data_IF_900928786509
#
_entry.id   IF_900928786509
#
_cell.length_a   1.000
_cell.length_b   1.000
_cell.length_c   1.000
_cell.angle_alpha   90.00
_cell.angle_beta   90.00
_cell.angle_gamma   90.00
#
_symmetry.space_group_name_H-M   'P 1'
#
loop_
_entity.id
_entity.type
_entity.pdbx_description
1 polymer ?
#
# COMPACT_ATOMS: atom_id res chain seq x y z
N UNK A 1 36.85 5.91 58.80
CA UNK A 1 37.54 6.13 60.36
C UNK A 1 38.78 4.91 59.83
N UNK A 2 39.67 6.35 59.36
CA UNK A 2 41.27 6.57 60.30
C UNK A 2 41.40 8.26 59.94
N UNK A 3 41.74 8.32 61.16
CA UNK A 3 42.26 9.64 61.58
C UNK A 3 43.80 9.61 61.65
N UNK A 4 43.78 10.82 60.81
CA UNK A 4 45.33 11.17 60.68
C UNK A 4 45.87 11.22 62.09
N UNK A 5 47.00 10.49 62.15
CA UNK A 5 48.28 10.59 63.09
C UNK A 5 48.13 11.98 63.58
N UNK A 6 48.30 12.45 64.68
CA UNK A 6 48.43 14.13 64.85
C UNK A 6 49.88 14.59 65.10
N UNK A 7 50.43 15.56 64.70
CA UNK A 7 51.64 16.16 64.93
C UNK A 7 51.66 16.04 66.39
N UNK A 8 52.43 15.33 67.08
CA UNK A 8 52.94 15.61 68.43
C UNK A 8 53.31 17.05 68.91
N UNK A 9 52.20 17.98 69.84
CA UNK A 9 53.09 19.49 70.04
C UNK A 9 54.09 19.27 70.65
N UNK A 10 55.65 19.63 70.36
CA UNK A 10 56.71 19.06 70.81
C UNK A 10 57.21 20.40 71.82
N UNK A 11 56.47 19.83 73.44
CA UNK A 11 56.62 20.27 74.66
C UNK A 11 58.40 21.21 74.40
N UNK A 12 58.38 22.28 75.19
CA UNK A 12 59.54 23.02 74.14
C UNK A 12 60.82 22.67 75.59
N UNK A 13 60.68 21.46 76.30
CA UNK A 13 61.51 20.93 77.04
C UNK A 13 62.18 19.48 76.41
N UNK A 14 61.86 19.35 75.29
CA UNK A 14 62.27 17.80 75.24
C UNK A 14 62.79 18.30 73.66
N UNK A 15 63.12 19.47 73.45
CA UNK A 15 64.43 20.18 72.10
C UNK A 15 65.60 19.50 72.36
N UNK A 16 66.12 18.56 71.98
CA UNK A 16 68.21 18.48 72.01
C UNK A 16 68.84 19.91 71.97
N UNK A 17 69.55 19.81 73.10
CA UNK A 17 70.70 21.29 73.11
C UNK A 17 71.55 20.85 72.19
N UNK A 18 71.74 20.35 71.39
CA UNK A 18 72.66 19.67 69.84
C UNK A 18 72.41 20.32 69.16
N UNK A 19 72.51 21.29 68.23
CA UNK A 19 72.19 22.06 66.89
C UNK A 19 72.24 21.45 65.76
N UNK A 20 72.93 20.18 65.66
CA UNK A 20 73.22 19.15 64.57
C UNK A 20 71.78 18.43 65.11
N UNK A 21 71.09 17.78 65.91
CA UNK A 21 69.97 17.04 66.25
C UNK A 21 68.57 17.72 66.16
N UNK A 22 68.51 19.19 66.23
CA UNK A 22 67.88 19.73 65.85
C UNK A 22 67.95 20.15 64.46
N UNK A 23 68.58 20.52 63.80
CA UNK A 23 68.72 20.35 62.39
C UNK A 23 68.36 19.12 61.64
N UNK A 24 68.59 18.17 62.45
CA UNK A 24 67.88 17.04 61.86
C UNK A 24 66.68 16.56 62.39
N UNK A 25 65.78 17.31 63.63
CA UNK A 25 64.43 16.99 63.79
C UNK A 25 63.51 17.78 62.65
N UNK A 26 64.42 19.22 62.53
CA UNK A 26 63.75 20.12 61.70
C UNK A 26 64.00 19.56 59.82
N UNK A 27 65.02 18.76 59.44
CA UNK A 27 64.72 18.07 58.51
C UNK A 27 63.66 17.26 58.17
N UNK A 28 63.67 16.32 59.49
CA UNK A 28 62.36 15.36 59.59
C UNK A 28 61.15 15.19 59.42
N UNK A 29 60.72 16.43 60.20
CA UNK A 29 59.66 17.52 59.78
C UNK A 29 59.20 18.04 58.73
N UNK A 30 60.69 18.57 58.04
CA UNK A 30 60.25 19.36 56.48
C UNK A 30 59.92 17.81 55.48
N UNK A 31 60.54 17.34 55.75
CA UNK A 31 60.63 15.88 55.06
C UNK A 31 59.36 15.47 55.16
N UNK A 32 58.74 14.91 56.33
CA UNK A 32 57.39 15.01 56.68
C UNK A 32 56.36 15.72 56.25
N UNK A 33 56.35 17.00 56.19
CA UNK A 33 55.35 18.19 56.13
C UNK A 33 54.99 18.09 54.02
N UNK A 34 56.60 17.51 53.78
CA UNK A 34 56.79 17.40 52.55
C UNK A 34 56.01 16.33 51.53
N UNK A 35 55.66 15.03 52.47
CA UNK A 35 55.21 14.03 51.90
C UNK A 35 53.65 14.34 52.27
N UNK A 36 53.09 14.83 52.99
CA UNK A 36 52.08 14.74 53.40
C UNK A 36 51.23 16.15 52.67
N UNK A 37 51.76 17.20 51.96
CA UNK A 37 51.75 17.93 50.89
C UNK A 37 51.00 17.51 50.00
N UNK A 38 52.59 16.51 49.53
CA UNK A 38 52.18 15.11 48.20
C UNK A 38 51.36 14.64 48.18
N UNK A 39 50.65 14.23 49.40
CA UNK A 39 49.44 13.19 49.56
C UNK A 39 48.50 13.77 49.57
N UNK A 40 48.21 15.22 50.34
CA UNK A 40 46.97 16.41 49.69
C UNK A 40 47.11 16.60 48.09
N UNK A 41 48.45 16.84 47.63
CA UNK A 41 48.29 17.08 46.30
C UNK A 41 47.64 15.95 45.61
N UNK A 42 48.00 14.65 45.00
CA UNK A 42 47.30 13.76 45.02
C UNK A 42 45.87 13.36 45.24
N UNK A 43 45.41 13.53 46.30
CA UNK A 43 43.70 13.51 46.92
C UNK A 43 42.91 14.58 46.31
N UNK A 44 43.65 15.90 46.00
CA UNK A 44 43.33 16.99 45.39
C UNK A 44 43.15 16.80 43.69
N UNK A 45 43.91 15.73 43.13
CA UNK A 45 43.86 15.45 41.80
C UNK A 45 42.83 14.58 41.72
N UNK A 46 42.52 13.94 42.68
CA UNK A 46 41.56 12.82 42.64
C UNK A 46 40.38 13.40 43.08
N UNK A 47 40.03 13.97 43.90
CA UNK A 47 38.54 14.68 43.62
C UNK A 47 38.42 15.65 42.55
N UNK A 48 39.17 16.09 41.69
CA UNK A 48 39.28 16.84 40.83
C UNK A 48 38.59 16.10 39.63
N UNK A 49 39.19 15.02 39.68
CA UNK A 49 38.81 14.20 38.47
C UNK A 49 37.22 13.50 38.80
N UNK A 50 36.89 12.93 40.07
CA UNK A 50 35.74 12.52 40.32
C UNK A 50 34.15 13.68 40.31
N UNK A 51 34.75 14.93 40.10
CA UNK A 51 33.92 16.16 40.12
C UNK A 51 33.99 16.21 38.74
N UNK A 52 35.45 15.88 38.03
CA UNK A 52 34.61 15.99 36.17
C UNK A 52 33.40 15.00 35.95
N UNK A 53 33.83 13.84 36.82
CA UNK A 53 33.22 12.32 36.38
C UNK A 53 31.77 12.94 36.80
N UNK A 54 31.51 13.73 38.24
CA UNK A 54 30.19 14.08 38.20
C UNK A 54 29.44 14.84 37.59
N UNK A 55 30.02 16.08 36.55
CA UNK A 55 29.94 16.89 36.02
C UNK A 55 29.19 16.22 34.76
N UNK A 56 29.98 15.34 34.06
CA UNK A 56 29.48 14.62 33.16
C UNK A 56 28.28 13.72 33.31
N UNK A 57 28.00 13.11 34.31
CA UNK A 57 26.89 12.47 34.79
C UNK A 57 25.52 13.15 34.92
N UNK A 58 25.75 14.52 35.79
CA UNK A 58 24.45 15.25 35.83
C UNK A 58 24.38 15.75 34.47
N UNK A 59 25.53 16.01 32.96
CA UNK A 59 24.73 16.95 31.84
C UNK A 59 24.14 15.43 31.31
N UNK A 60 24.71 14.26 31.54
CA UNK A 60 23.70 12.92 30.79
C UNK A 60 22.45 12.69 31.67
N UNK A 61 22.55 13.02 32.85
CA UNK A 61 20.69 12.71 33.84
C UNK A 61 19.97 14.15 33.10
N UNK A 62 20.79 15.40 32.90
CA UNK A 62 20.16 16.59 32.50
C UNK A 62 19.45 15.96 31.03
N UNK A 63 20.31 15.70 30.40
CA UNK A 63 19.88 15.11 28.59
C UNK A 63 18.65 14.29 28.59
N UNK A 64 18.69 13.14 29.52
CA UNK A 64 18.04 11.99 29.73
C UNK A 64 16.31 12.77 30.28
N UNK A 65 16.31 13.24 31.60
CA UNK A 65 15.24 14.33 31.55
C UNK A 65 14.25 15.04 30.56
N UNK A 66 15.33 15.48 29.75
CA UNK A 66 14.66 16.34 28.51
C UNK A 66 13.89 15.83 27.79
N UNK A 67 14.80 14.28 27.52
CA UNK A 67 14.35 13.58 26.69
C UNK A 67 13.14 12.31 26.84
N UNK A 68 12.66 12.34 28.42
CA UNK A 68 11.66 12.31 29.32
C UNK A 68 10.47 12.72 28.61
N UNK A 69 10.66 14.36 29.17
CA UNK A 69 9.57 15.49 28.75
C UNK A 69 9.02 15.25 27.21
N UNK A 70 10.16 15.50 26.37
CA UNK A 70 9.69 15.39 25.25
C UNK A 70 8.79 14.47 24.73
N UNK A 71 9.22 12.86 25.27
CA UNK A 71 8.44 11.81 24.81
C UNK A 71 7.14 11.91 25.34
N UNK A 72 6.84 12.59 27.00
CA UNK A 72 5.75 12.78 27.20
C UNK A 72 4.51 13.53 26.89
N UNK A 73 5.41 14.75 26.43
CA UNK A 73 4.60 15.78 25.28
C UNK A 73 4.26 15.17 24.01
N UNK A 74 4.98 14.27 23.42
CA UNK A 74 4.26 13.58 22.22
C UNK A 74 3.19 12.68 22.44
N UNK A 75 3.15 11.87 23.83
CA UNK A 75 2.32 10.98 24.13
C UNK A 75 1.16 11.98 24.58
N UNK A 76 1.39 12.85 25.10
CA UNK A 76 -0.06 13.44 25.12
C UNK A 76 -0.78 14.22 24.25
N UNK A 77 -0.13 14.64 23.51
CA UNK A 77 0.08 15.00 22.04
C UNK A 77 -0.92 13.77 21.08
N UNK A 78 -0.21 12.40 21.09
CA UNK A 78 -0.93 11.72 20.16
C UNK A 78 -2.44 11.17 21.07
N UNK A 79 -2.43 11.19 22.02
CA UNK A 79 -3.39 10.69 22.83
C UNK A 79 -4.72 11.76 22.90
N UNK A 80 -4.70 12.85 22.50
CA UNK A 80 -5.32 14.21 22.18
C UNK A 80 -6.02 13.86 20.79
N UNK A 81 -5.23 13.74 20.45
CA UNK A 81 -5.64 12.89 18.80
C UNK A 81 -5.95 12.11 18.09
N UNK A 82 -5.76 11.26 19.16
CA UNK A 82 -6.73 9.38 19.38
C UNK A 82 -8.36 10.25 19.93
N UNK A 83 -8.28 11.24 20.71
CA UNK A 83 -9.65 10.32 21.54
C UNK A 83 -10.15 11.61 20.57
N UNK A 84 -9.80 12.76 19.35
CA UNK A 84 -10.31 13.56 18.40
C UNK A 84 -11.23 12.42 17.36
N UNK A 85 -9.91 11.81 16.63
CA UNK A 85 -10.15 10.95 15.88
C UNK A 85 -11.74 10.01 16.43
N UNK A 86 -11.42 9.06 17.60
CA UNK A 86 -12.25 8.32 17.89
C UNK A 86 -13.91 8.91 17.70
N UNK A 87 -13.84 10.38 18.35
CA UNK A 87 -15.32 11.20 18.79
C UNK A 87 -15.61 11.43 17.10
N UNK A 88 -14.68 11.82 16.05
CA UNK A 88 -15.47 11.67 14.66
C UNK A 88 -15.83 10.40 14.36
N UNK A 89 -15.22 9.55 14.51
CA UNK A 89 -15.96 8.44 13.89
C UNK A 89 -17.21 8.15 14.93
N UNK A 90 -17.41 8.19 15.91
CA UNK A 90 -18.63 8.05 16.83
C UNK A 90 -19.76 8.77 15.96
N UNK A 91 -19.13 10.45 15.39
CA UNK A 91 -20.34 11.30 14.74
C UNK A 91 -20.28 10.38 13.74
N UNK A 92 -19.51 9.91 12.79
CA UNK A 92 -19.93 9.15 11.59
C UNK A 92 -20.99 8.00 11.70
N UNK A 93 -20.11 6.98 12.88
CA UNK A 93 -21.38 5.65 13.12
C UNK A 93 -22.28 6.32 13.34
N UNK A 94 -22.78 7.56 13.92
CA UNK A 94 -23.80 7.88 14.67
C UNK A 94 -24.88 8.63 13.13
N UNK A 95 -24.55 9.27 12.19
CA UNK A 95 -24.76 9.75 11.31
C UNK A 95 -24.88 8.17 10.34
N UNK A 96 -24.69 7.51 10.51
CA UNK A 96 -24.47 6.08 9.14
C UNK A 96 -25.99 4.71 10.26
N UNK A 97 -25.90 5.13 11.33
CA UNK A 97 -26.33 3.90 11.55
C UNK A 97 -27.36 4.75 12.30
N UNK A 98 -27.48 5.81 13.04
CA UNK A 98 -28.63 6.69 13.51
C UNK A 98 -29.92 6.45 12.83
N UNK A 99 -31.09 6.51 14.04
CA UNK A 99 -32.24 6.69 13.77
C UNK A 99 -32.65 7.69 12.79
N UNK A 100 -32.52 8.07 11.49
CA UNK A 100 -33.08 8.62 10.53
C UNK A 100 -34.30 9.58 10.85
N UNK A 101 -34.41 10.75 11.64
CA UNK A 101 -35.06 12.24 11.72
C UNK A 101 -34.33 12.79 11.71
N UNK A 102 -34.28 13.59 10.45
CA UNK A 102 -33.71 15.23 10.16
C UNK A 102 -32.61 15.33 9.08
N UNK A 103 -32.83 15.27 8.33
CA UNK A 103 -31.83 15.99 6.49
C UNK A 103 -30.59 16.21 7.38
N UNK A 104 -29.43 15.31 6.97
CA UNK A 104 -28.65 15.57 6.65
C UNK A 104 -28.11 14.68 5.41
N UNK A 105 -28.15 15.37 3.90
CA UNK A 105 -27.54 14.83 3.46
C UNK A 105 -26.30 14.69 2.87
N UNK A 106 -25.43 13.79 3.11
CA UNK A 106 -23.99 13.86 2.25
C UNK A 106 -24.20 13.75 0.79
N UNK A 107 -23.12 14.50 0.34
CA UNK A 107 -23.60 15.06 -1.19
C UNK A 107 -22.70 13.96 -1.57
N UNK A 108 -22.70 13.41 -3.11
CA UNK A 108 -22.48 12.16 -3.58
C UNK A 108 -20.75 12.36 -3.91
N UNK A 109 -20.08 13.89 -3.42
CA UNK A 109 -18.86 14.31 -4.00
C UNK A 109 -17.78 13.96 -2.59
N UNK A 110 -18.88 13.48 -1.20
CA UNK A 110 -18.45 13.48 -0.08
C UNK A 110 -17.89 12.04 0.59
N UNK A 111 -19.20 11.03 -0.52
CA UNK A 111 -18.63 9.54 -0.47
C UNK A 111 -17.13 9.07 -0.98
N UNK A 112 -16.68 10.07 -2.22
CA UNK A 112 -15.94 9.45 -3.11
C UNK A 112 -14.59 10.16 -1.87
N UNK A 113 -14.68 11.08 -1.33
CA UNK A 113 -13.32 11.78 -0.56
C UNK A 113 -13.51 11.20 0.59
N UNK A 114 -14.72 10.65 1.80
CA UNK A 114 -15.06 9.62 2.38
C UNK A 114 -14.17 8.85 2.39
N UNK A 115 -14.10 7.92 0.93
CA UNK A 115 -13.64 6.28 0.53
C UNK A 115 -11.95 7.02 0.50
N UNK A 116 -11.65 8.17 0.02
CA UNK A 116 -10.29 8.06 0.08
C UNK A 116 -9.58 8.26 0.84
N UNK A 117 -10.14 8.99 2.04
CA UNK A 117 -10.05 9.60 3.22
C UNK A 117 -9.41 7.58 4.51
N UNK A 118 -10.64 7.14 3.79
CA UNK A 118 -10.68 5.81 4.43
C UNK A 118 -9.47 4.74 4.17
N UNK A 119 -9.39 5.02 2.77
CA UNK A 119 -8.05 3.92 1.63
C UNK A 119 -6.65 4.87 2.78
N UNK A 120 -6.59 6.07 3.00
CA UNK A 120 -5.32 6.31 3.66
C UNK A 120 -5.09 6.24 4.67
N UNK A 121 -6.52 6.41 5.85
CA UNK A 121 -6.51 5.95 6.87
C UNK A 121 -5.74 4.54 6.68
N UNK A 122 -6.35 3.58 6.16
CA UNK A 122 -6.02 2.25 5.81
C UNK A 122 -4.66 1.70 5.90
N UNK A 123 -4.15 2.56 4.69
CA UNK A 123 -2.86 2.62 4.20
C UNK A 123 -2.03 2.90 5.60
N UNK A 124 -2.45 4.36 6.32
CA UNK A 124 -1.23 4.44 7.68
C UNK A 124 -1.46 3.77 8.19
N UNK A 125 -2.74 3.05 9.26
CA UNK A 125 -2.83 1.64 9.62
C UNK A 125 -2.19 0.46 9.18
N UNK A 126 -1.62 0.31 8.01
CA UNK A 126 -0.77 -0.79 7.45
C UNK A 126 0.64 -0.03 7.90
N UNK A 127 1.07 0.90 7.59
CA UNK A 127 2.38 1.11 8.03
C UNK A 127 2.67 1.29 9.52
N UNK A 128 2.08 1.48 10.22
CA UNK A 128 2.23 1.74 11.78
C UNK A 128 2.04 0.30 12.05
N UNK A 129 1.32 -0.62 11.71
CA UNK A 129 1.60 -2.00 12.08
C UNK A 129 2.53 -2.57 11.76
N UNK A 130 2.89 -2.48 10.52
CA UNK A 130 4.56 -2.72 9.47
C UNK A 130 5.54 -2.20 10.80
N UNK A 131 5.48 -0.99 11.25
CA UNK A 131 6.32 -0.21 11.90
C UNK A 131 6.39 -1.26 13.33
N UNK A 132 4.97 -1.31 13.69
CA UNK A 132 4.93 -1.94 15.29
C UNK A 132 5.75 -2.98 15.69
N UNK A 133 5.28 -4.01 14.21
CA UNK A 133 5.87 -5.47 13.96
C UNK A 133 7.56 -5.58 13.57
N UNK A 134 8.16 -4.44 13.58
CA UNK A 134 9.51 -4.06 13.48
C UNK A 134 9.98 -3.38 14.96
N UNK A 135 9.16 -3.16 15.48
CA UNK A 135 9.75 -2.47 16.96
C UNK A 135 9.75 -3.72 17.97
N UNK A 136 9.06 -4.49 17.71
CA UNK A 136 8.70 -5.68 18.87
C UNK A 136 9.44 -6.77 18.72
N UNK A 137 10.84 -6.36 18.61
CA UNK A 137 11.62 -7.54 18.87
C UNK A 137 11.40 -8.84 19.50
N UNK A 138 11.36 -10.12 18.87
CA UNK A 138 10.96 -11.33 19.23
C UNK A 138 9.64 -12.27 19.86
N UNK A 139 9.08 -11.52 18.32
CA UNK A 139 7.63 -12.28 18.59
C UNK A 139 7.96 -13.80 18.74
N UNK A 140 7.80 -14.57 19.46
CA UNK A 140 7.55 -16.20 19.62
C UNK A 140 7.22 -16.75 18.45
N UNK A 141 7.38 -17.89 17.83
CA UNK A 141 7.41 -18.00 16.20
C UNK A 141 6.14 -19.05 16.30
N UNK A 142 5.35 -18.78 16.64
CA UNK A 142 3.87 -19.34 16.29
C UNK A 142 3.60 -20.37 15.12
N UNK A 143 3.48 -21.34 15.18
CA UNK A 143 3.60 -22.16 14.49
C UNK A 143 2.67 -21.50 12.77
N UNK A 144 3.10 -21.15 11.59
CA UNK A 144 2.42 -20.87 10.91
C UNK A 144 1.29 -21.59 10.32
N UNK A 145 0.20 -20.90 10.20
CA UNK A 145 -1.32 -21.33 9.72
C UNK A 145 -0.78 -21.89 7.91
N UNK A 146 -1.22 -22.29 7.63
CA UNK A 146 -1.25 -22.90 6.51
C UNK A 146 -1.57 -21.67 5.49
N UNK A 147 -1.05 -21.08 4.44
CA UNK A 147 -1.90 -19.91 3.76
C UNK A 147 -2.48 -20.48 2.67
N UNK A 148 -4.27 -19.56 3.01
CA UNK A 148 -4.98 -20.15 1.50
C UNK A 148 -4.04 -20.06 -0.11
N UNK A 149 -3.39 -21.51 -0.33
CA UNK A 149 -2.73 -20.85 -1.71
C UNK A 149 -3.63 -20.00 -3.12
N UNK A 150 -2.99 -19.99 -4.19
CA UNK A 150 -3.42 -19.14 -4.93
C UNK A 150 -4.51 -20.29 -5.82
N UNK A 151 -5.19 -19.19 -6.45
CA UNK A 151 -6.49 -20.24 -7.63
C UNK A 151 -5.76 -20.91 -8.62
N UNK A 152 -6.32 -21.84 -8.89
CA UNK A 152 -5.54 -22.80 -9.77
C UNK A 152 -5.60 -22.52 -11.58
N UNK A 153 -6.51 -21.70 -11.89
CA UNK A 153 -6.41 -21.30 -12.96
C UNK A 153 -5.26 -19.95 -13.38
N UNK A 154 -4.76 -19.66 -12.37
CA UNK A 154 -3.65 -19.00 -12.76
C UNK A 154 -2.33 -19.49 -13.44
N UNK A 155 -2.01 -18.55 -13.91
CA UNK A 155 -0.41 -19.09 -14.77
C UNK A 155 0.76 -19.12 -13.92
N UNK A 156 1.62 -20.64 -13.91
CA UNK A 156 2.50 -20.45 -12.72
C UNK A 156 3.73 -20.31 -13.64
N UNK A 157 4.60 -19.57 -13.55
CA UNK A 157 5.65 -19.04 -14.21
C UNK A 157 6.55 -19.47 -12.95
N UNK A 158 7.55 -20.43 -13.30
CA UNK A 158 8.33 -21.22 -12.70
C UNK A 158 10.14 -20.43 -12.99
N UNK A 159 10.14 -19.40 -11.79
CA UNK A 159 11.75 -18.94 -11.62
C UNK A 159 12.37 -19.72 -10.77
N UNK A 160 13.51 -20.59 -11.46
CA UNK A 160 14.53 -21.65 -10.99
C UNK A 160 15.74 -20.46 -10.94
N UNK A 161 16.14 -20.11 -9.24
CA UNK A 161 17.33 -19.85 -9.00
C UNK A 161 18.61 -21.09 -8.78
N UNK A 162 19.52 -21.17 -9.37
CA UNK A 162 20.20 -21.84 -9.00
C UNK A 162 21.16 -21.23 -8.21
N UNK A 163 22.05 -22.04 -7.17
CA UNK A 163 23.07 -21.48 -6.50
C UNK A 163 24.55 -21.07 -6.83
N UNK A 164 24.87 -19.95 -6.98
CA UNK A 164 26.46 -20.27 -7.70
C UNK A 164 27.21 -21.11 -6.74
N UNK A 165 28.16 -21.58 -8.00
CA UNK A 165 28.80 -22.92 -7.45
C UNK A 165 30.27 -22.45 -6.98
N UNK A 166 30.57 -22.97 -5.26
CA UNK A 166 31.01 -22.53 -4.56
C UNK A 166 32.91 -23.09 -5.21
N UNK A 167 33.84 -22.16 -5.52
CA UNK A 167 35.41 -22.78 -5.71
C UNK A 167 35.79 -23.80 -5.69
N UNK A 168 35.03 -24.28 -4.04
CA UNK A 168 35.78 -25.52 -3.38
C UNK A 168 35.21 -27.42 -4.26
N UNK A 169 33.85 -26.43 -5.25
CA UNK A 169 33.04 -27.47 -5.98
C UNK A 169 32.69 -27.59 -6.78
N UNK A 170 34.09 -26.78 -7.59
CA UNK A 170 34.29 -27.01 -8.81
C UNK A 170 34.45 -28.30 -9.51
N UNK A 171 33.70 -29.51 -10.52
CA UNK A 171 34.22 -30.29 -10.65
C UNK A 171 33.85 -32.10 -9.88
N UNK A 172 32.78 -31.50 -9.00
CA UNK A 172 32.25 -31.87 -8.15
C UNK A 172 30.53 -32.56 -9.04
N UNK A 173 29.69 -33.67 -8.53
CA UNK A 173 28.81 -33.84 -9.05
C UNK A 173 27.55 -33.26 -8.02
N UNK A 174 26.48 -31.99 -8.61
CA UNK A 174 25.48 -32.11 -7.97
C UNK A 174 24.63 -32.79 -8.31
N UNK A 175 24.28 -33.21 -6.62
CA UNK A 175 22.74 -33.69 -6.64
C UNK A 175 21.58 -33.24 -6.25
N UNK A 176 20.49 -32.79 -6.37
CA UNK A 176 19.45 -32.07 -6.09
C UNK A 176 18.69 -32.92 -4.88
N UNK A 177 18.71 -32.40 -3.56
CA UNK A 177 18.45 -33.07 -1.93
C UNK A 177 17.14 -32.59 -2.22
N UNK A 178 16.20 -31.25 -2.74
CA UNK A 178 15.47 -30.74 -2.40
C UNK A 178 15.01 -30.00 -2.83
N UNK A 179 13.89 -28.94 -2.55
CA UNK A 179 13.78 -27.31 -2.93
C UNK A 179 12.80 -26.89 -2.11
N UNK A 180 13.01 -25.68 -2.13
CA UNK A 180 11.73 -24.52 -1.28
C UNK A 180 11.15 -24.32 -2.25
N UNK A 181 9.87 -24.28 -1.96
CA UNK A 181 8.54 -23.58 -3.46
C UNK A 181 8.30 -22.45 -2.48
N UNK A 182 7.96 -21.32 -3.19
CA UNK A 182 7.57 -19.95 -2.87
C UNK A 182 6.25 -19.49 -3.80
N UNK A 183 5.03 -19.58 -3.48
CA UNK A 183 4.55 -19.15 -5.13
C UNK A 183 4.10 -17.41 -4.61
N UNK A 184 4.72 -16.60 -5.21
CA UNK A 184 4.41 -15.11 -5.61
C UNK A 184 3.26 -14.62 -6.58
N UNK A 185 2.08 -13.82 -6.50
CA UNK A 185 1.46 -13.46 -7.47
C UNK A 185 1.91 -12.10 -8.05
N UNK A 186 2.58 -12.23 -9.56
CA UNK A 186 2.90 -11.16 -10.37
C UNK A 186 1.77 -10.61 -11.13
N UNK A 187 1.96 -9.41 -11.77
CA UNK A 187 1.44 -8.84 -12.71
C UNK A 187 1.91 -8.66 -14.10
N UNK A 188 1.46 -8.64 -15.08
CA UNK A 188 2.41 -8.74 -16.31
C UNK A 188 0.80 -7.66 -17.39
N UNK A 189 1.48 -6.63 -17.48
CA UNK A 189 0.85 -5.33 -17.73
C UNK A 189 -0.08 -5.84 -19.17
N UNK A 190 -1.03 -5.11 -19.72
CA UNK A 190 -1.60 -5.38 -20.72
C UNK A 190 -0.96 -5.07 -21.89
N UNK A 191 -0.57 -6.32 -22.89
CA UNK A 191 0.19 -6.15 -23.87
C UNK A 191 -0.38 -5.40 -25.44
N UNK A 192 -0.67 -4.46 -26.04
CA UNK A 192 -0.96 -3.83 -27.18
C UNK A 192 -0.24 -4.45 -28.22
N UNK A 193 -0.79 -5.42 -29.34
CA UNK A 193 0.00 -5.85 -30.60
C UNK A 193 -0.77 -5.97 -31.74
N UNK A 194 -0.31 -5.35 -32.61
CA UNK A 194 -0.70 -4.91 -33.74
C UNK A 194 -0.96 -6.22 -34.74
N UNK A 195 -2.35 -6.90 -35.33
CA UNK A 195 -2.26 -7.92 -36.41
C UNK A 195 -2.15 -7.22 -37.78
N UNK A 196 -1.69 -8.08 -38.40
CA UNK A 196 -1.33 -7.69 -40.01
C UNK A 196 -2.06 -8.89 -40.50
N UNK A 197 -2.99 -8.83 -41.32
CA UNK A 197 -3.75 -9.50 -42.05
C UNK A 197 -3.17 -9.14 -43.57
N UNK A 198 -2.70 -10.43 -43.79
CA UNK A 198 -1.98 -10.36 -45.54
C UNK A 198 -2.95 -11.05 -46.18
N UNK A 199 -3.46 -10.20 -47.15
CA UNK A 199 -4.43 -11.14 -48.18
C UNK A 199 -3.75 -11.06 -49.90
N UNK A 200 -2.42 -11.75 -49.73
CA UNK A 200 -2.15 -11.86 -51.23
C UNK A 200 -2.49 -12.24 -52.61
N UNK A 201 -2.70 -11.32 -53.53
CA UNK A 201 -3.29 -11.80 -55.10
C UNK A 201 -2.47 -12.60 -56.01
N UNK A 202 -2.90 -13.60 -56.36
CA UNK A 202 -2.20 -14.59 -57.15
C UNK A 202 -3.14 -14.29 -58.61
N UNK A 203 -2.18 -14.30 -59.68
CA UNK A 203 -2.82 -14.45 -61.44
C UNK A 203 -2.34 -16.01 -61.63
N UNK A 204 -3.72 -16.14 -62.02
CA UNK A 204 -3.37 -17.90 -62.84
C UNK A 204 -3.65 -17.60 -64.65
N UNK A 205 -2.01 -17.94 -65.02
CA UNK A 205 -2.90 -17.57 -66.74
C UNK A 205 -3.09 -19.00 -66.98
N UNK A 206 -4.59 -19.33 -67.51
CA UNK A 206 -5.26 -20.04 -68.25
C UNK A 206 -5.13 -20.27 -69.82
N UNK A 207 -5.14 -21.63 -69.73
CA UNK A 207 -5.38 -22.11 -71.18
C UNK A 207 -5.27 -21.44 -72.52
N UNK A 208 -6.45 -20.92 -72.26
CA UNK A 208 -7.09 -19.90 -73.26
C UNK A 208 -6.46 -18.44 -73.65
N UNK A 209 -5.54 -18.32 -73.10
CA UNK A 209 -4.95 -17.24 -72.87
C UNK A 209 -5.19 -15.89 -72.16
N UNK A 210 -6.31 -16.08 -71.25
CA UNK A 210 -6.63 -15.04 -70.18
C UNK A 210 -6.81 -15.18 -68.83
N UNK A 211 -6.17 -14.07 -68.68
CA UNK A 211 -5.36 -14.33 -66.77
C UNK A 211 -6.32 -13.97 -65.42
N UNK A 212 -6.49 -15.16 -64.47
CA UNK A 212 -7.78 -15.05 -64.00
C UNK A 212 -6.84 -14.59 -62.54
N UNK A 213 -7.22 -13.40 -61.57
CA UNK A 213 -6.65 -13.14 -60.39
C UNK A 213 -7.73 -13.78 -58.96
N UNK A 214 -7.15 -14.24 -58.65
CA UNK A 214 -7.79 -14.94 -57.27
C UNK A 214 -7.22 -14.12 -56.23
N UNK A 215 -7.93 -13.79 -55.13
CA UNK A 215 -7.66 -13.38 -53.54
C UNK A 215 -8.99 -14.29 -52.86
N UNK A 216 -8.31 -14.38 -51.92
CA UNK A 216 -9.02 -14.89 -50.60
C UNK A 216 -9.87 -13.66 -50.19
N UNK A 217 -11.51 -13.73 -49.61
CA UNK A 217 -12.07 -12.61 -49.41
C UNK A 217 -11.89 -11.59 -48.16
N UNK A 218 -12.56 -10.69 -48.04
CA UNK A 218 -12.07 -10.35 -46.48
C UNK A 218 -12.68 -10.70 -45.68
N UNK A 219 -11.74 -10.87 -44.10
CA UNK A 219 -12.62 -11.36 -42.77
C UNK A 219 -13.45 -10.53 -42.72
N UNK A 220 -14.67 -10.74 -42.24
CA UNK A 220 -15.81 -9.66 -41.63
C UNK A 220 -15.43 -9.37 -39.95
N UNK A 221 -15.36 -7.85 -40.06
CA UNK A 221 -15.26 -7.14 -38.40
C UNK A 221 -16.24 -6.53 -38.28
N UNK A 222 -16.32 -6.61 -36.51
CA UNK A 222 -17.29 -5.92 -35.96
C UNK A 222 -17.14 -4.32 -36.69
N UNK A 223 -16.42 -3.53 -36.59
CA UNK A 223 -16.23 -2.56 -36.69
C UNK A 223 -15.15 -2.39 -38.30
N UNK A 224 -16.16 -2.59 -39.46
CA UNK A 224 -15.92 -2.15 -41.27
C UNK A 224 -15.23 -1.18 -41.07
N UNK A 225 -13.30 -1.22 -41.14
CA UNK A 225 -12.07 -0.40 -41.70
C UNK A 225 -11.86 0.24 -40.55
N UNK A 226 -12.20 -0.28 -38.85
CA UNK A 226 -11.72 0.29 -37.97
C UNK A 226 -10.54 -0.26 -37.65
N UNK A 227 -9.88 0.33 -36.69
CA UNK A 227 -8.58 -0.13 -36.40
C UNK A 227 -8.84 -1.53 -34.82
N UNK A 228 -9.09 -1.27 -34.57
CA UNK A 228 -9.58 -2.09 -32.87
C UNK A 228 -10.47 -3.69 -33.70
N UNK A 229 -9.52 -4.60 -32.86
CA UNK A 229 -9.70 -6.03 -33.10
C UNK A 229 -10.93 -6.08 -32.03
N UNK A 230 -11.88 -7.53 -31.92
CA UNK A 230 -13.05 -7.58 -30.81
C UNK A 230 -12.40 -7.67 -29.71
N UNK A 231 -11.20 -7.77 -29.52
CA UNK A 231 -10.32 -8.08 -28.38
C UNK A 231 -10.28 -6.91 -27.57
N UNK A 232 -9.68 -5.96 -28.21
CA UNK A 232 -9.63 -4.55 -27.74
C UNK A 232 -10.72 -4.14 -27.70
N UNK A 233 -11.86 -3.76 -28.56
CA UNK A 233 -13.50 -3.67 -28.08
C UNK A 233 -13.54 -4.02 -26.78
N UNK A 234 -13.39 -5.65 -26.26
CA UNK A 234 -13.97 -6.36 -25.47
C UNK A 234 -13.13 -5.58 -24.23
N UNK A 235 -11.75 -5.61 -24.08
CA UNK A 235 -11.02 -5.04 -23.43
C UNK A 235 -11.70 -3.40 -22.52
N UNK A 236 -11.55 -2.43 -23.98
CA UNK A 236 -12.47 -0.94 -23.24
C UNK A 236 -13.70 -1.42 -22.93
N UNK A 237 -14.64 -2.29 -23.30
CA UNK A 237 -16.17 -2.81 -22.73
C UNK A 237 -16.14 -2.47 -20.95
N UNK A 238 -14.92 -3.98 -21.08
CA UNK A 238 -14.65 -4.43 -19.47
C UNK A 238 -14.52 -3.20 -18.70
N UNK A 239 -13.40 -3.17 -19.01
CA UNK A 239 -12.69 -1.69 -18.02
C UNK A 239 -13.45 -0.66 -18.07
N UNK A 240 -14.45 0.00 -18.91
CA UNK A 240 -15.69 1.11 -19.15
C UNK A 240 -16.26 0.87 -17.95
N UNK A 241 -17.03 -0.81 -18.27
CA UNK A 241 -18.31 -1.18 -17.83
C UNK A 241 -18.53 -2.08 -16.13
N UNK A 242 -17.72 -2.38 -16.52
CA UNK A 242 -17.31 -3.74 -15.30
C UNK A 242 -16.27 -3.16 -14.11
N UNK A 243 -15.17 -2.19 -14.44
CA UNK A 243 -14.37 -1.92 -13.70
C UNK A 243 -14.50 -0.34 -13.27
N UNK A 244 -15.44 0.48 -13.92
CA UNK A 244 -15.98 1.32 -13.92
C UNK A 244 -14.36 2.85 -14.20
N UNK A 245 -13.86 2.10 -14.59
CA UNK A 245 -12.85 2.98 -15.91
C UNK A 245 -13.22 4.17 -16.54
N UNK A 246 -13.33 5.64 -16.30
CA UNK A 246 -13.85 6.29 -17.58
C UNK A 246 -12.61 6.50 -18.77
N UNK A 247 -13.05 6.47 -19.70
CA UNK A 247 -12.37 6.37 -21.61
C UNK A 247 -11.59 7.28 -21.74
N UNK A 248 -11.28 8.96 -20.74
CA UNK A 248 -10.17 9.46 -20.70
C UNK A 248 -9.16 9.39 -20.15
N UNK A 249 -9.61 8.26 -18.83
CA UNK A 249 -8.67 7.12 -18.21
C UNK A 249 -8.06 6.41 -19.14
N UNK A 250 -8.41 5.40 -19.63
CA UNK A 250 -8.19 4.41 -20.33
C UNK A 250 -7.06 5.03 -21.59
N UNK A 251 -7.47 5.95 -22.33
CA UNK A 251 -6.66 6.61 -22.99
C UNK A 251 -5.29 7.43 -22.10
N UNK A 252 -5.36 8.13 -21.02
CA UNK A 252 -3.87 7.74 -20.03
C UNK A 252 -3.47 6.76 -20.31
N UNK A 253 -3.72 5.77 -19.78
CA UNK A 253 -3.67 4.08 -19.42
C UNK A 253 -2.49 4.03 -20.73
N UNK A 254 -3.54 3.73 -21.94
CA UNK A 254 -2.74 3.12 -23.21
C UNK A 254 -1.48 3.89 -23.57
N UNK A 255 -2.01 5.22 -23.60
CA UNK A 255 -0.43 6.20 -23.52
C UNK A 255 0.56 5.91 -22.97
N UNK A 256 0.41 5.14 -22.10
CA UNK A 256 1.88 4.55 -21.04
C UNK A 256 2.57 3.49 -22.08
N UNK A 257 1.63 3.08 -23.21
CA UNK A 257 2.65 1.79 -23.39
C UNK A 257 2.59 2.33 -24.76
N UNK A 258 2.67 3.45 -25.01
CA UNK A 258 2.95 4.17 -26.73
C UNK A 258 1.80 4.21 -27.32
N UNK A 259 0.59 4.09 -27.08
CA UNK A 259 -0.81 3.32 -27.82
C UNK A 259 -1.43 5.02 -27.74
N UNK A 260 -2.04 5.55 -28.83
CA UNK A 260 -2.61 6.55 -28.56
C UNK A 260 -4.00 6.61 -29.60
N UNK A 261 -5.23 6.40 -28.51
CA UNK A 261 -6.11 6.06 -28.27
C UNK A 261 -7.31 7.27 -28.18
N UNK A 262 -7.36 8.05 -29.25
CA UNK A 262 -8.55 9.33 -28.84
C UNK A 262 -10.08 8.56 -28.07
N UNK A 263 -10.56 9.63 -27.14
CA UNK A 263 -11.76 9.28 -26.00
C UNK A 263 -12.83 9.37 -27.18
N UNK A 264 -13.01 10.09 -28.24
CA UNK A 264 -14.08 9.84 -28.90
C UNK A 264 -14.05 9.11 -30.13
N UNK A 265 -12.83 8.33 -30.67
CA UNK A 265 -12.57 7.34 -31.23
C UNK A 265 -13.33 6.08 -30.45
N UNK A 266 -12.90 6.05 -29.18
CA UNK A 266 -13.46 4.90 -28.00
C UNK A 266 -14.61 4.79 -27.94
N UNK A 267 -15.53 6.12 -27.86
CA UNK A 267 -16.82 6.30 -27.55
C UNK A 267 -17.57 6.23 -28.89
N UNK A 268 -17.12 6.12 -29.94
CA UNK A 268 -17.95 5.78 -31.40
C UNK A 268 -17.81 4.54 -30.93
N UNK A 269 -16.50 3.87 -31.41
CA UNK A 269 -16.48 2.02 -31.06
C UNK A 269 -17.59 1.48 -29.65
N UNK A 270 -17.54 2.24 -28.95
CA UNK A 270 -18.91 1.78 -27.94
C UNK A 270 -20.13 1.76 -28.01
N UNK A 271 -20.85 3.42 -28.77
CA UNK A 271 -22.00 3.02 -29.22
C UNK A 271 -22.46 1.91 -30.53
N UNK A 272 -21.21 1.41 -30.87
CA UNK A 272 -21.14 0.71 -32.36
C UNK A 272 -21.45 -0.66 -31.72
N UNK A 273 -20.84 -1.12 -30.90
CA UNK A 273 -20.43 -2.44 -29.81
C UNK A 273 -21.88 -2.36 -29.70
N UNK A 274 -22.53 -1.23 -29.13
CA UNK A 274 -23.26 -1.20 -28.12
C UNK A 274 -24.59 -1.70 -28.95
N UNK A 275 -24.38 -1.28 -30.55
CA UNK A 275 -25.97 -1.62 -31.03
C UNK A 275 -25.70 -3.08 -31.40
N UNK A 276 -24.64 -3.35 -31.92
CA UNK A 276 -24.05 -4.82 -31.98
C UNK A 276 -24.76 -5.92 -30.88
N UNK A 277 -24.77 -5.54 -30.10
CA UNK A 277 -25.27 -6.45 -28.97
C UNK A 277 -26.54 -6.06 -28.58
N UNK A 278 -27.24 -5.50 -28.73
CA UNK A 278 -28.52 -5.05 -28.55
C UNK A 278 -29.53 -5.96 -28.56
N UNK A 279 -28.83 -7.33 -29.76
CA UNK A 279 -29.96 -8.65 -29.46
C UNK A 279 -29.86 -9.24 -28.51
N UNK A 280 -28.65 -9.42 -28.22
CA UNK A 280 -28.06 -10.42 -26.77
C UNK A 280 -28.93 -9.65 -25.89
N UNK A 281 -28.94 -8.14 -25.64
CA UNK A 281 -29.49 -7.17 -24.40
C UNK A 281 -31.32 -7.73 -24.64
N UNK A 282 -31.54 -7.74 -25.64
CA UNK A 282 -32.89 -7.94 -25.53
C UNK A 282 -33.46 -9.41 -25.30
N UNK A 283 -32.85 -10.86 -26.01
CA UNK A 283 -32.78 -11.73 -25.54
C UNK A 283 -32.61 -12.18 -24.00
N UNK A 284 -31.57 -11.71 -23.03
CA UNK A 284 -31.38 -11.87 -21.85
C UNK A 284 -32.56 -11.23 -20.96
N UNK A 285 -33.15 -10.15 -21.35
CA UNK A 285 -33.84 -9.43 -20.26
C UNK A 285 -35.59 -10.27 -21.22
N UNK A 286 -35.61 -10.64 -22.30
CA UNK A 286 -36.98 -11.39 -22.26
C UNK A 286 -36.87 -12.74 -21.96
N UNK A 287 -35.77 -13.33 -21.56
CA UNK A 287 -35.40 -14.34 -19.99
C UNK A 287 -35.66 -14.10 -19.38
N UNK A 288 -35.40 -13.03 -18.10
CA UNK A 288 -35.27 -12.78 -17.34
C UNK A 288 -36.77 -12.41 -16.50
N UNK A 289 -37.39 -12.26 -17.90
CA UNK A 289 -38.66 -11.58 -17.60
C UNK A 289 -39.51 -12.94 -17.71
N UNK A 290 -39.40 -14.05 -17.86
CA UNK A 290 -40.21 -15.16 -18.30
C UNK A 290 -40.05 -16.06 -17.00
N UNK A 291 -38.67 -15.16 -16.04
CA UNK A 291 -38.98 -16.21 -15.08
C UNK A 291 -39.83 -16.00 -13.61
N UNK A 292 -40.37 -16.66 -13.19
CA UNK A 292 -41.66 -16.70 -12.07
C UNK A 292 -41.27 -15.67 -11.09
N UNK A 293 -40.09 -15.84 -10.55
CA UNK A 293 -39.58 -14.56 -9.37
C UNK A 293 -38.38 -13.21 -10.17
N UNK A 294 -38.63 -12.38 -10.10
CA UNK A 294 -38.08 -11.22 -10.54
C UNK A 294 -37.31 -10.24 -10.32
N UNK A 295 -36.37 -9.94 -9.69
CA UNK A 295 -36.02 -9.10 -8.99
C UNK A 295 -35.52 -7.29 -9.74
N UNK A 296 -36.46 -6.53 -9.18
CA UNK A 296 -36.22 -5.43 -9.82
C UNK A 296 -35.12 -4.32 -8.69
N UNK A 297 -34.20 -3.12 -9.25
CA UNK A 297 -34.08 -2.16 -8.45
C UNK A 297 -33.95 -1.05 -9.35
N UNK A 298 -34.52 -0.14 -8.84
CA UNK A 298 -34.10 1.96 -9.18
C UNK A 298 -32.67 2.16 -9.05
N UNK A 299 -32.36 2.71 -9.55
CA UNK A 299 -30.87 3.36 -9.22
C UNK A 299 -31.42 5.46 -10.02
N UNK A 300 -31.22 5.91 -9.23
CA UNK A 300 -31.47 7.43 -10.00
C UNK A 300 -29.91 7.93 -10.24
N UNK A 301 -30.37 8.57 -11.44
CA UNK A 301 -29.13 9.09 -12.23
C UNK A 301 -29.38 10.60 -12.60
N UNK A 302 -28.16 11.69 -12.23
CA UNK A 302 -28.28 12.74 -12.78
C UNK A 302 -27.78 12.38 -14.49
N UNK A 303 -29.14 13.01 -15.04
CA UNK A 303 -29.01 12.98 -17.28
C UNK A 303 -28.91 14.58 -17.73
N UNK A 304 -27.71 14.54 -18.39
CA UNK A 304 -28.28 16.05 -19.10
C UNK A 304 -28.74 16.18 -19.71
N UNK A 305 -29.75 17.03 -19.93
CA UNK A 305 -31.09 17.35 -20.96
C UNK A 305 -30.56 18.76 -21.94
N UNK A 306 -29.90 18.13 -23.53
CA UNK A 306 -29.08 18.90 -24.25
C UNK A 306 -30.53 20.06 -24.56
N UNK A 307 -29.46 21.42 -24.74
CA UNK A 307 -30.35 22.56 -24.91
C UNK A 307 -31.20 23.29 -23.94
N UNK A 308 -31.08 22.88 -22.42
CA UNK A 308 -31.71 23.11 -21.66
C UNK A 308 -30.68 23.93 -20.57
N UNK A 309 -29.61 23.30 -20.53
CA UNK A 309 -28.65 24.21 -19.74
C UNK A 309 -29.08 23.09 -17.98
N UNK A 310 -30.14 22.11 -17.83
CA UNK A 310 -30.23 21.31 -17.09
C UNK A 310 -30.16 19.97 -16.49
N UNK A 311 -30.33 19.58 -16.00
CA UNK A 311 -30.30 18.37 -15.13
C UNK A 311 -31.48 17.37 -14.82
N UNK A 312 -31.44 16.51 -15.88
CA UNK A 312 -32.84 16.01 -15.49
C UNK A 312 -32.52 14.55 -14.87
N UNK A 313 -33.77 14.23 -13.27
CA UNK A 313 -33.67 12.58 -13.64
C UNK A 313 -33.97 11.91 -13.98
N UNK A 314 -33.06 10.59 -14.50
CA UNK A 314 -33.66 9.63 -14.98
C UNK A 314 -33.25 8.46 -14.30
N UNK A 315 -33.78 7.42 -14.67
CA UNK A 315 -34.07 6.12 -14.01
C UNK A 315 -33.25 4.81 -14.61
N UNK A 316 -32.28 4.45 -13.64
CA UNK A 316 -31.39 2.95 -14.37
C UNK A 316 -32.35 1.66 -13.31
N UNK A 317 -33.04 1.04 -14.21
CA UNK A 317 -33.69 -0.43 -13.88
C UNK A 317 -32.62 -1.27 -14.28
N UNK A 318 -32.12 -2.03 -12.56
CA UNK A 318 -31.59 -3.55 -13.01
C UNK A 318 -32.32 -4.69 -12.69
N UNK A 319 -32.94 -5.80 -13.56
CA UNK A 319 -33.67 -7.08 -13.29
C UNK A 319 -32.61 -7.66 -13.16
N UNK A 320 -32.90 -8.83 -12.45
CA UNK A 320 -32.07 -9.92 -11.96
C UNK A 320 -33.08 -11.00 -11.77
N UNK A 321 -32.55 -12.12 -12.26
CA UNK A 321 -33.08 -13.62 -11.78
C UNK A 321 -32.14 -14.57 -10.82
N UNK A 322 -32.21 -14.70 -9.68
CA UNK A 322 -31.69 -15.78 -9.46
C UNK A 322 -32.84 -16.32 -8.14
N UNK A 323 -32.70 -17.94 -8.95
CA UNK A 323 -34.02 -19.00 -8.12
C UNK A 323 -33.30 -19.85 -7.43
N UNK A 324 -31.92 -19.98 -7.25
CA UNK A 324 -31.19 -20.46 -5.78
C UNK A 324 -31.76 -20.70 -4.70
N UNK A 325 -31.83 -19.34 -3.91
CA UNK A 325 -32.06 -19.17 -2.66
C UNK A 325 -33.48 -19.81 -2.40
N UNK A 326 -33.96 -20.27 -3.18
CA UNK A 326 -35.73 -21.11 -4.00
C UNK A 326 -35.59 -21.90 -4.05
N UNK A 327 -34.41 -23.14 -3.87
CA UNK A 327 -34.47 -24.26 -5.12
C UNK A 327 -34.25 -24.26 -6.39
N UNK A 328 -34.13 -23.00 -6.62
CA UNK A 328 -34.29 -22.96 -8.51
C UNK A 328 -32.75 -23.68 -8.89
N UNK A 329 -32.99 -24.43 -10.21
CA UNK A 329 -31.47 -24.75 -10.40
C UNK A 329 -31.11 -24.19 -11.71
N UNK A 330 -31.76 -22.93 -12.17
CA UNK A 330 -31.68 -22.23 -13.21
C UNK A 330 -30.14 -21.28 -12.83
N UNK A 331 -29.01 -20.80 -13.88
CA UNK A 331 -28.48 -20.24 -13.72
C UNK A 331 -28.83 -18.20 -13.31
N UNK A 332 -27.83 -18.51 -12.56
CA UNK A 332 -28.39 -16.21 -12.45
C UNK A 332 -28.14 -15.72 -13.61
N UNK A 333 -29.27 -14.86 -13.85
CA UNK A 333 -29.20 -13.62 -15.04
C UNK A 333 -29.28 -11.98 -14.22
N UNK A 334 -28.67 -11.96 -15.07
CA UNK A 334 -29.04 -9.93 -14.75
C UNK A 334 -28.59 -9.11 -15.85
N UNK A 335 -29.27 -7.91 -16.01
CA UNK A 335 -29.70 -6.96 -16.92
C UNK A 335 -29.57 -5.75 -16.49
N UNK A 336 -28.56 -4.74 -16.62
CA UNK A 336 -29.11 -3.09 -16.51
C UNK A 336 -29.79 -2.18 -17.57
N UNK A 337 -31.51 -1.58 -17.25
CA UNK A 337 -31.72 -0.84 -18.07
C UNK A 337 -31.90 0.56 -18.34
N UNK A 338 -31.29 1.57 -18.51
CA UNK A 338 -31.40 2.53 -18.68
C UNK A 338 -32.94 3.39 -19.24
N UNK A 339 -33.78 3.74 -18.49
CA UNK A 339 -35.01 4.37 -19.20
C UNK A 339 -34.83 6.01 -19.42
N UNK A 340 -35.40 6.60 -20.36
CA UNK A 340 -35.04 8.39 -20.73
C UNK A 340 -36.55 8.86 -20.92
N UNK A 341 -36.98 7.57 -20.68
CA UNK A 341 -39.27 8.08 -21.17
C UNK A 341 -39.44 7.85 -19.94
N UNK A 342 -39.87 8.45 -18.65
CA UNK A 342 -40.91 8.69 -18.28
C UNK A 342 -41.49 10.84 -18.29
N UNK A 343 -41.93 10.88 -19.30
CA UNK A 343 -42.83 12.03 -19.97
C UNK A 343 -43.83 11.46 -20.02
N UNK A 344 -44.73 11.31 -19.17
CA UNK A 344 -45.91 11.43 -19.30
C UNK A 344 -46.99 12.99 -19.02
#
# INVERSE_FOLDING_TARGET
>A
MCHPTGMIPANPQQLPDDVDALKAMIAAAHAQKASADQERLALQATIAAHRAEISVHQAEIAAHEAEIVAMRAAKTADAEKIARLESIVAMLKRAQFGTRSEKLRIDPLDAEQLAFVFDELQTGLGEIRAGQDKRAGASAVRPSRPRKGFAPHLERVEQIIEPEVPTDCVGLQAVRIGEDVSERLDVTPATFRVIVTRRPKYAYRLADGEDRIVQAPAPDYLIVGGIPTEALLAQVAVSKYADGLPLYRQQEIYARDGVELDRSLMAQWMGRLGFELEPLAQYVLHTIKQGERVFADETRLPTLAPGSGKVKTAWLWAYARDDRPFGGSGPPMGKRCADHTLVA
#
